data_IF_674270769510
#
_entry.id   IF_674270769510
#
_cell.length_a   1.000
_cell.length_b   1.000
_cell.length_c   1.000
_cell.angle_alpha   90.00
_cell.angle_beta   90.00
_cell.angle_gamma   90.00
#
_symmetry.space_group_name_H-M   'P 1'
#
loop_
_entity.id
_entity.type
_entity.pdbx_description
1 polymer ?
#
# COMPACT_ATOMS: atom_id res chain seq x y z
N UNK A 1 -40.92 45.86 -26.51
CA UNK A 1 -39.60 45.96 -26.78
C UNK A 1 -38.67 45.72 -25.52
N UNK A 2 -39.49 44.93 -24.37
CA UNK A 2 -38.31 44.65 -23.13
C UNK A 2 -38.59 43.11 -23.27
N UNK A 3 -39.19 42.68 -23.68
CA UNK A 3 -38.79 40.94 -24.08
C UNK A 3 -38.13 40.65 -24.94
N UNK A 4 -37.67 41.18 -26.14
CA UNK A 4 -37.00 40.83 -27.31
C UNK A 4 -35.28 41.32 -26.76
N UNK A 5 -35.22 42.02 -25.61
CA UNK A 5 -33.88 42.59 -25.13
C UNK A 5 -33.48 41.45 -23.97
N UNK A 6 -34.47 40.75 -23.29
CA UNK A 6 -34.01 40.00 -22.70
C UNK A 6 -33.54 38.65 -23.14
N UNK A 7 -34.34 38.39 -24.04
CA UNK A 7 -33.91 37.17 -25.29
C UNK A 7 -32.33 37.40 -26.07
N UNK A 8 -32.16 38.57 -26.34
CA UNK A 8 -31.08 38.84 -27.05
C UNK A 8 -29.82 38.57 -26.08
N UNK A 9 -30.19 39.05 -24.57
CA UNK A 9 -29.19 38.94 -23.64
C UNK A 9 -28.53 37.34 -23.03
N UNK A 10 -29.85 37.08 -23.07
CA UNK A 10 -29.33 35.21 -22.98
C UNK A 10 -29.07 34.69 -23.61
N UNK A 11 -29.13 34.53 -25.11
CA UNK A 11 -28.67 34.18 -26.50
C UNK A 11 -27.23 34.71 -25.98
N UNK A 12 -27.05 35.39 -25.75
CA UNK A 12 -25.09 36.19 -26.07
C UNK A 12 -24.39 35.64 -24.68
N UNK A 13 -25.08 35.84 -23.32
CA UNK A 13 -25.04 35.26 -22.20
C UNK A 13 -24.23 33.25 -22.44
N UNK A 14 -24.95 32.90 -23.00
CA UNK A 14 -24.95 31.35 -23.22
C UNK A 14 -23.63 31.45 -24.41
N UNK A 15 -23.29 32.12 -25.52
CA UNK A 15 -22.54 31.66 -26.44
C UNK A 15 -21.18 32.10 -25.84
N UNK A 16 -21.62 33.28 -25.05
CA UNK A 16 -20.25 33.70 -24.12
C UNK A 16 -19.29 32.23 -23.00
N UNK A 17 -20.33 32.00 -22.59
CA UNK A 17 -20.46 30.73 -21.34
C UNK A 17 -19.45 30.03 -22.71
N UNK A 18 -20.38 28.99 -23.41
CA UNK A 18 -19.84 28.34 -24.56
C UNK A 18 -17.98 28.11 -24.88
N UNK A 19 -17.84 29.51 -25.20
CA UNK A 19 -16.71 29.58 -25.71
C UNK A 19 -15.81 29.95 -24.35
N UNK A 20 -16.00 30.26 -23.41
CA UNK A 20 -15.08 30.16 -21.97
C UNK A 20 -14.89 28.30 -21.83
N UNK A 21 -15.81 27.75 -22.12
CA UNK A 21 -16.40 26.42 -21.59
C UNK A 21 -15.56 26.02 -22.27
N UNK A 22 -15.13 26.21 -23.85
CA UNK A 22 -14.40 26.13 -24.33
C UNK A 22 -12.92 25.97 -24.48
N UNK A 23 -12.82 27.05 -24.04
CA UNK A 23 -11.41 26.69 -23.95
C UNK A 23 -10.50 26.35 -22.53
N UNK A 24 -11.52 26.50 -21.52
CA UNK A 24 -11.22 25.53 -20.35
C UNK A 24 -11.18 24.04 -20.79
N UNK A 25 -12.05 23.23 -21.46
CA UNK A 25 -12.28 21.92 -22.00
C UNK A 25 -10.58 21.58 -23.12
N UNK A 26 -10.16 22.20 -24.04
CA UNK A 26 -9.23 22.87 -24.93
C UNK A 26 -8.05 22.82 -24.08
N UNK A 27 -7.81 23.39 -22.66
CA UNK A 27 -6.55 23.52 -21.79
C UNK A 27 -5.92 24.80 -22.56
N UNK A 28 -6.69 25.66 -23.08
CA UNK A 28 -5.66 26.98 -23.61
C UNK A 28 -4.80 27.73 -22.40
N UNK A 29 -4.39 28.10 -22.93
CA UNK A 29 -3.03 29.14 -21.99
C UNK A 29 -4.01 30.00 -20.94
N UNK A 30 -3.71 29.69 -19.77
CA UNK A 30 -4.59 30.28 -18.24
C UNK A 30 -4.91 31.36 -18.81
N UNK A 31 -3.54 32.23 -18.47
CA UNK A 31 -3.82 33.49 -18.74
C UNK A 31 -4.48 33.95 -19.71
N UNK A 32 -4.78 33.30 -20.72
CA UNK A 32 -5.80 34.11 -21.51
C UNK A 32 -7.24 33.76 -21.28
N UNK A 33 -7.38 32.27 -20.90
CA UNK A 33 -8.73 32.11 -19.98
C UNK A 33 -9.11 33.20 -18.82
N UNK A 34 -8.08 33.28 -17.79
CA UNK A 34 -8.01 34.18 -17.48
C UNK A 34 -8.77 36.58 -17.46
N UNK A 35 -8.09 36.43 -18.91
CA UNK A 35 -7.99 37.75 -19.37
C UNK A 35 -9.81 37.39 -19.86
N UNK A 36 -10.18 36.43 -20.37
CA UNK A 36 -11.49 36.66 -21.22
C UNK A 36 -12.51 36.82 -19.85
N UNK A 37 -12.38 35.82 -18.76
CA UNK A 37 -13.10 36.05 -17.56
C UNK A 37 -13.33 37.39 -17.29
N UNK A 38 -12.17 37.94 -16.84
CA UNK A 38 -12.36 39.46 -16.73
C UNK A 38 -12.89 40.14 -17.33
N UNK A 39 -13.17 39.82 -18.61
CA UNK A 39 -13.69 41.00 -19.70
C UNK A 39 -14.79 40.66 -19.96
N UNK A 40 -15.49 39.93 -18.83
CA UNK A 40 -17.17 39.41 -18.51
C UNK A 40 -17.73 40.63 -18.09
N UNK A 41 -16.64 41.51 -16.85
CA UNK A 41 -17.51 42.82 -15.95
C UNK A 41 -17.43 44.33 -16.87
N UNK A 42 -16.96 44.15 -18.10
CA UNK A 42 -17.14 44.87 -18.70
C UNK A 42 -18.16 44.35 -20.48
N UNK A 43 -18.67 43.62 -19.81
CA UNK A 43 -20.16 42.62 -20.86
C UNK A 43 -20.59 42.41 -19.91
N UNK A 44 -20.99 43.42 -18.55
CA UNK A 44 -21.66 43.14 -17.24
C UNK A 44 -22.62 41.88 -16.67
N UNK A 45 -21.51 40.75 -17.32
CA UNK A 45 -21.73 39.12 -17.50
C UNK A 45 -21.11 38.55 -15.68
N UNK A 46 -22.19 37.86 -15.19
CA UNK A 46 -21.85 37.46 -14.14
C UNK A 46 -21.34 35.98 -14.61
N UNK A 47 -19.67 36.24 -14.20
CA UNK A 47 -19.53 34.37 -14.32
C UNK A 47 -20.00 33.34 -13.15
N UNK A 48 -20.68 33.90 -12.55
CA UNK A 48 -21.26 32.92 -10.77
C UNK A 48 -22.45 32.28 -11.77
N UNK A 49 -22.96 32.85 -12.86
CA UNK A 49 -24.62 32.57 -13.16
C UNK A 49 -24.17 31.46 -14.84
N UNK A 50 -22.95 31.00 -15.05
CA UNK A 50 -22.43 30.43 -16.14
C UNK A 50 -22.13 28.67 -15.65
N UNK A 51 -22.82 28.07 -17.02
CA UNK A 51 -22.56 26.75 -16.68
C UNK A 51 -22.49 25.86 -17.80
N UNK A 52 -21.94 24.94 -17.73
CA UNK A 52 -21.57 24.03 -19.18
C UNK A 52 -23.02 23.49 -19.38
N UNK A 53 -23.36 22.94 -20.26
CA UNK A 53 -24.63 23.09 -20.79
C UNK A 53 -24.80 21.25 -20.51
N UNK A 54 -23.98 20.27 -20.57
CA UNK A 54 -23.84 19.16 -20.41
C UNK A 54 -24.20 18.96 -19.30
N UNK A 55 -23.14 19.12 -18.41
CA UNK A 55 -22.98 19.14 -16.64
C UNK A 55 -23.28 19.41 -15.67
N UNK A 56 -23.94 20.87 -16.16
CA UNK A 56 -23.86 22.22 -15.33
C UNK A 56 -22.91 22.62 -14.07
N UNK A 57 -22.01 22.04 -14.69
CA UNK A 57 -20.65 22.69 -13.87
C UNK A 57 -20.30 23.88 -13.79
N UNK A 58 -20.10 24.86 -13.34
CA UNK A 58 -19.70 26.21 -12.48
C UNK A 58 -18.36 26.49 -13.53
N UNK A 59 -17.75 27.54 -13.45
CA UNK A 59 -16.49 27.72 -14.30
C UNK A 59 -15.44 27.31 -13.28
N UNK A 60 -15.77 27.40 -11.66
CA UNK A 60 -15.12 26.73 -11.11
C UNK A 60 -14.61 25.61 -10.89
N UNK A 61 -15.84 24.79 -11.40
CA UNK A 61 -15.88 23.48 -11.05
C UNK A 61 -15.10 22.73 -12.30
N UNK A 62 -15.49 23.74 -13.49
CA UNK A 62 -14.80 23.10 -14.84
C UNK A 62 -13.76 23.33 -14.87
N UNK A 63 -12.57 24.20 -14.14
CA UNK A 63 -11.30 24.80 -14.34
C UNK A 63 -10.46 23.47 -13.40
N UNK A 64 -11.16 22.98 -11.90
CA UNK A 64 -10.98 22.05 -11.40
C UNK A 64 -10.78 20.71 -12.30
N UNK A 65 -11.49 20.73 -13.00
CA UNK A 65 -11.84 19.14 -13.62
C UNK A 65 -10.42 19.22 -14.93
N UNK A 66 -10.42 19.85 -15.37
CA UNK A 66 -9.53 20.06 -16.39
C UNK A 66 -7.85 20.27 -15.55
N UNK A 67 -8.36 20.54 -14.43
CA UNK A 67 -6.90 21.13 -14.02
C UNK A 67 -6.25 22.40 -14.22
N UNK A 68 -6.58 23.20 -14.44
CA UNK A 68 -6.68 24.58 -14.67
C UNK A 68 -6.08 25.21 -13.06
N UNK A 69 -5.23 25.27 -12.10
CA UNK A 69 -4.93 25.43 -10.84
C UNK A 69 -4.63 26.92 -11.21
N UNK A 70 -3.66 27.91 -11.88
CA UNK A 70 -4.46 29.42 -11.77
C UNK A 70 -5.44 29.72 -11.80
N UNK A 71 -6.54 29.31 -12.93
CA UNK A 71 -7.15 29.53 -13.30
C UNK A 71 -8.85 29.37 -12.29
N UNK A 72 -8.58 28.49 -11.28
CA UNK A 72 -9.16 27.93 -10.41
C UNK A 72 -8.83 28.92 -9.16
N UNK A 73 -7.84 29.28 -9.13
CA UNK A 73 -7.40 29.49 -8.02
C UNK A 73 -7.88 31.23 -7.87
N UNK A 74 -7.22 32.22 -9.70
CA UNK A 74 -8.29 33.06 -9.94
C UNK A 74 -9.68 33.29 -9.71
N UNK A 75 -10.25 32.06 -9.77
CA UNK A 75 -11.92 32.38 -9.79
C UNK A 75 -12.08 32.64 -8.09
N UNK A 76 -11.72 31.64 -7.62
CA UNK A 76 -11.54 31.63 -6.21
C UNK A 76 -11.64 33.14 -5.20
N UNK A 77 -10.53 33.73 -5.66
CA UNK A 77 -10.48 34.84 -4.96
C UNK A 77 -10.99 36.04 -5.80
N UNK A 78 -11.41 35.90 -7.07
CA UNK A 78 -12.03 37.09 -7.79
C UNK A 78 -13.92 36.94 -7.17
N UNK A 79 -14.20 35.81 -7.15
CA UNK A 79 -15.48 35.43 -6.24
C UNK A 79 -15.59 35.73 -5.14
N UNK A 80 -14.62 35.90 -4.29
CA UNK A 80 -15.17 35.72 -2.64
C UNK A 80 -14.85 37.43 -2.32
N UNK A 81 -13.53 37.87 -3.18
CA UNK A 81 -13.90 39.61 -3.72
C UNK A 81 -15.50 40.55 -4.08
N UNK A 82 -16.16 39.96 -5.00
CA UNK A 82 -17.47 40.34 -5.46
C UNK A 82 -18.04 40.10 -4.42
N UNK A 83 -18.33 38.87 -3.25
CA UNK A 83 -19.33 38.73 -2.70
C UNK A 83 -18.53 39.20 -1.19
N UNK A 84 -17.51 39.66 -1.25
CA UNK A 84 -17.18 40.55 0.07
C UNK A 84 -18.12 42.27 -0.07
N UNK A 85 -17.84 42.15 -1.26
CA UNK A 85 -18.44 43.82 -1.56
C UNK A 85 -19.53 43.54 -1.72
N UNK A 86 -20.69 43.15 -1.61
CA UNK A 86 -22.05 42.35 -1.66
C UNK A 86 -22.60 42.02 -0.27
N UNK A 87 -21.05 42.18 0.47
CA UNK A 87 -21.29 41.42 2.14
C UNK A 87 -22.36 40.19 2.37
N UNK A 88 -22.01 39.68 1.32
CA UNK A 88 -22.83 37.85 0.94
C UNK A 88 -21.70 36.88 1.50
N UNK A 89 -21.88 36.72 1.97
CA UNK A 89 -20.84 35.46 2.96
C UNK A 89 -21.25 34.34 2.46
N UNK A 90 -23.29 34.32 2.88
CA UNK A 90 -23.83 32.49 2.87
C UNK A 90 -23.94 32.76 1.18
N UNK A 91 -24.18 33.47 -0.03
CA UNK A 91 -23.90 33.69 -1.60
C UNK A 91 -22.68 32.75 -1.83
N UNK A 92 -21.33 33.25 -1.38
CA UNK A 92 -20.64 32.67 -1.42
C UNK A 92 -20.18 31.61 -1.40
N UNK A 93 -20.50 31.02 0.12
CA UNK A 93 -20.67 29.67 0.28
C UNK A 93 -21.35 29.13 -0.54
N UNK A 94 -22.62 29.30 -1.00
CA UNK A 94 -23.24 28.67 -1.46
C UNK A 94 -22.72 27.87 -3.05
N UNK A 95 -21.91 29.09 -3.76
CA UNK A 95 -20.95 29.08 -4.75
C UNK A 95 -20.42 28.18 -4.77
N UNK A 96 -19.40 28.43 -3.75
CA UNK A 96 -18.06 27.17 -3.50
C UNK A 96 -18.64 25.98 -3.35
N UNK A 97 -20.14 25.51 -2.82
CA UNK A 97 -20.48 24.37 -2.44
C UNK A 97 -21.72 23.87 -3.77
N UNK A 98 -21.72 24.63 -4.74
CA UNK A 98 -22.45 24.15 -6.03
C UNK A 98 -22.29 22.80 -6.59
N UNK A 99 -23.22 22.03 -6.69
CA UNK A 99 -23.36 20.51 -7.21
C UNK A 99 -23.46 20.64 -8.45
N UNK A 100 -23.16 20.33 -8.93
CA UNK A 100 -23.03 19.57 -10.76
C UNK A 100 -24.17 18.35 -10.59
N UNK A 101 -25.19 18.13 -12.38
CA UNK A 101 -25.96 16.84 -12.16
C UNK A 101 -25.39 15.64 -11.85
N UNK A 102 -24.40 15.23 -11.21
CA UNK A 102 -23.76 14.07 -11.01
C UNK A 102 -22.97 14.28 -9.31
N UNK A 103 -23.62 15.83 -8.63
CA UNK A 103 -23.61 15.61 -6.94
C UNK A 103 -22.18 16.05 -6.91
N UNK A 104 -21.10 16.43 -8.06
CA UNK A 104 -19.63 16.93 -7.65
C UNK A 104 -19.92 18.42 -7.10
N UNK A 105 -18.84 19.02 -5.94
CA UNK A 105 -18.34 19.95 -5.77
C UNK A 105 -17.35 20.65 -6.28
N UNK A 106 -16.76 21.62 -6.21
CA UNK A 106 -15.76 22.16 -6.09
C UNK A 106 -14.60 21.02 -5.31
N UNK A 107 -15.06 20.72 -4.17
CA UNK A 107 -13.60 20.57 -3.13
C UNK A 107 -14.12 18.81 -3.49
N UNK A 108 -14.60 18.10 -4.25
CA UNK A 108 -14.90 16.76 -4.47
C UNK A 108 -14.05 16.71 -5.70
N UNK A 109 -13.96 17.12 -6.74
CA UNK A 109 -13.13 17.57 -7.49
C UNK A 109 -11.79 17.90 -7.42
N UNK A 110 -11.17 18.40 -6.44
CA UNK A 110 -9.99 19.49 -6.12
C UNK A 110 -9.33 17.59 -5.25
N UNK A 111 -9.79 17.29 -4.69
CA UNK A 111 -10.00 15.71 -4.10
C UNK A 111 -9.31 14.33 -4.78
N UNK A 112 -10.30 14.46 -6.02
CA UNK A 112 -10.20 13.46 -7.31
C UNK A 112 -8.94 13.66 -7.99
N UNK A 113 -8.96 15.24 -8.21
CA UNK A 113 -7.55 15.74 -9.42
C UNK A 113 -6.44 15.62 -8.14
N UNK A 114 -6.26 15.30 -7.14
CA UNK A 114 -4.77 15.52 -6.18
C UNK A 114 -4.94 16.78 -6.22
N UNK A 115 -5.34 18.07 -6.45
CA UNK A 115 -4.65 19.61 -6.46
C UNK A 115 -4.83 20.07 -4.81
N UNK A 116 -3.66 20.07 -4.10
CA UNK A 116 -3.55 20.18 -3.16
C UNK A 116 -3.72 21.73 -2.48
N UNK A 117 -3.01 22.45 -3.58
CA UNK A 117 -3.25 24.02 -3.45
C UNK A 117 -4.78 24.38 -3.34
N UNK A 118 -5.50 24.07 -4.56
CA UNK A 118 -6.64 23.77 -4.56
C UNK A 118 -7.55 23.72 -3.52
N UNK A 119 -7.14 22.58 -2.81
CA UNK A 119 -8.13 21.80 -1.80
C UNK A 119 -7.78 22.93 -0.72
N UNK A 120 -6.48 23.04 -0.32
CA UNK A 120 -6.18 24.06 1.24
C UNK A 120 -6.70 25.08 0.96
N UNK A 121 -7.25 26.01 -0.52
CA UNK A 121 -7.61 27.28 -0.50
C UNK A 121 -9.16 26.92 -0.18
N UNK A 122 -9.82 26.48 -0.95
CA UNK A 122 -11.45 25.82 -1.03
C UNK A 122 -11.36 25.36 0.51
N UNK A 123 -10.97 24.66 0.96
CA UNK A 123 -11.13 24.42 3.06
C UNK A 123 -10.87 25.82 3.16
N UNK A 124 -10.16 26.89 2.99
CA UNK A 124 -9.79 28.08 3.69
C UNK A 124 -11.01 29.29 3.68
N UNK A 125 -11.66 28.60 2.56
CA UNK A 125 -12.88 29.15 2.19
C UNK A 125 -13.85 28.99 2.62
N UNK A 126 -14.01 27.96 3.40
CA UNK A 126 -14.88 27.01 4.37
C UNK A 126 -15.79 26.38 3.16
N UNK A 127 -15.12 25.55 2.26
CA UNK A 127 -16.13 24.98 1.69
C UNK A 127 -16.23 23.42 2.68
N UNK A 128 -17.32 22.89 2.29
CA UNK A 128 -18.06 22.10 2.84
C UNK A 128 -17.37 20.47 2.80
N UNK A 129 -16.35 20.27 4.12
CA UNK A 129 -15.70 19.00 4.23
C UNK A 129 -16.53 17.36 3.97
N UNK A 130 -18.27 17.54 4.51
CA UNK A 130 -18.97 16.45 4.50
C UNK A 130 -19.79 16.18 3.62
N UNK A 131 -19.65 17.13 2.50
CA UNK A 131 -20.58 16.96 0.92
C UNK A 131 -19.70 15.63 0.31
N UNK A 132 -21.14 14.92 -0.49
CA UNK A 132 -20.68 13.75 -1.11
C UNK A 132 -21.60 13.78 -2.40
N UNK A 133 -21.06 13.37 -3.57
CA UNK A 133 -21.53 13.09 -4.99
C UNK A 133 -23.15 12.29 -4.00
N UNK A 134 -24.10 12.30 -5.53
CA UNK A 134 -25.21 11.69 -5.70
C UNK A 134 -24.53 9.92 -5.26
N UNK A 135 -23.90 9.23 -5.73
CA UNK A 135 -23.39 8.04 -5.10
C UNK A 135 -22.60 7.70 -3.94
N UNK A 136 -23.10 8.68 -2.94
CA UNK A 136 -22.21 8.42 -1.75
C UNK A 136 -20.56 8.68 -1.59
N UNK A 137 -20.08 9.23 -2.44
CA UNK A 137 -19.16 9.38 -2.40
C UNK A 137 -18.13 10.00 -1.87
N UNK A 138 -17.45 10.42 -0.99
CA UNK A 138 -17.29 11.71 -0.16
C UNK A 138 -15.73 11.93 -0.24
N UNK A 139 -14.82 13.48 -0.08
CA UNK A 139 -13.37 13.60 -0.30
C UNK A 139 -12.33 12.47 -0.23
N UNK A 140 -12.45 11.59 1.01
CA UNK A 140 -11.68 10.65 1.33
C UNK A 140 -11.77 9.25 0.17
N UNK A 141 -13.04 9.02 -0.42
CA UNK A 141 -13.10 8.39 -1.59
C UNK A 141 -12.96 8.49 -2.75
N UNK A 142 -12.89 9.70 -3.21
CA UNK A 142 -12.21 10.67 -4.15
C UNK A 142 -11.02 10.36 -4.07
N UNK A 143 -10.26 10.93 -3.22
CA UNK A 143 -8.71 10.87 -3.31
C UNK A 143 -8.43 9.54 -3.07
N UNK A 144 -8.71 8.40 -2.88
CA UNK A 144 -8.48 6.95 -2.64
C UNK A 144 -8.80 6.74 -4.33
N UNK A 145 -9.68 6.89 -5.23
CA UNK A 145 -9.92 6.44 -5.94
C UNK A 145 -8.79 7.28 -7.51
N UNK A 146 -8.73 8.26 -6.52
CA UNK A 146 -7.41 9.78 -7.51
C UNK A 146 -6.06 8.98 -7.41
N UNK A 147 -6.05 7.81 -6.65
CA UNK A 147 -4.78 7.71 -6.19
C UNK A 147 -4.04 9.02 -5.18
N UNK A 148 -4.88 9.76 -4.30
CA UNK A 148 -4.10 11.27 -4.11
C UNK A 148 -3.84 11.12 -2.83
N UNK A 149 -2.32 10.74 -2.38
CA UNK A 149 -1.57 10.66 -0.81
C UNK A 149 -1.60 11.97 -0.14
N UNK A 150 -1.48 12.81 -1.01
CA UNK A 150 -1.35 14.73 -0.33
C UNK A 150 -2.32 14.71 0.06
N UNK A 151 -3.96 14.72 -0.52
CA UNK A 151 -5.21 14.76 -0.10
C UNK A 151 -5.52 13.50 1.37
N UNK A 152 -5.49 12.49 0.75
CA UNK A 152 -5.51 11.67 1.91
C UNK A 152 -4.70 11.82 3.58
N UNK A 153 -3.14 12.23 3.13
CA UNK A 153 -2.69 12.87 4.55
C UNK A 153 -3.01 14.28 5.36
N UNK A 154 -3.44 14.98 4.16
CA UNK A 154 -4.33 16.29 4.87
C UNK A 154 -5.23 16.01 5.67
N UNK A 155 -6.42 15.01 5.10
CA UNK A 155 -7.72 14.76 5.69
C UNK A 155 -7.45 14.09 6.52
N UNK A 156 -6.59 12.87 7.06
CA UNK A 156 -6.17 12.26 8.03
C UNK A 156 -5.67 13.00 9.44
N UNK A 157 -4.84 14.29 8.46
CA UNK A 157 -3.66 14.79 9.78
C UNK A 157 -4.38 15.97 10.35
N UNK A 158 -5.43 17.23 9.22
CA UNK A 158 -5.48 18.60 10.17
C UNK A 158 -7.03 18.50 9.95
N UNK A 159 -7.82 17.43 9.36
CA UNK A 159 -9.19 17.92 9.30
C UNK A 159 -9.98 16.45 10.78
N UNK A 160 -11.31 16.50 10.85
CA UNK A 160 -12.02 16.23 12.03
C UNK A 160 -12.99 15.52 10.64
N UNK A 161 -13.48 14.25 10.76
CA UNK A 161 -14.37 14.04 9.69
C UNK A 161 -14.47 12.36 10.25
N UNK A 162 -15.63 11.73 9.49
CA UNK A 162 -15.69 10.05 9.50
C UNK A 162 -15.10 9.74 8.72
N UNK A 163 -13.84 9.31 8.66
CA UNK A 163 -12.63 8.19 7.95
C UNK A 163 -13.78 7.04 7.30
N UNK A 164 -14.48 6.55 8.08
CA UNK A 164 -15.06 5.05 8.11
C UNK A 164 -16.53 5.21 7.46
N UNK A 165 -17.21 6.14 6.61
CA UNK A 165 -18.45 6.76 6.29
C UNK A 165 -18.21 5.84 5.28
N UNK A 166 -19.44 5.36 4.61
CA UNK A 166 -20.07 4.68 3.45
C UNK A 166 -20.32 5.30 2.39
N UNK A 167 -20.28 4.99 1.32
CA UNK A 167 -21.35 5.10 -0.03
C UNK A 167 -22.72 4.54 0.04
N UNK A 168 -23.14 4.86 -0.92
CA UNK A 168 -24.43 4.33 -1.09
C UNK A 168 -24.65 2.79 -1.55
N UNK A 169 -23.58 2.56 -1.44
CA UNK A 169 -23.23 0.79 -1.75
C UNK A 169 -22.73 -0.15 -0.82
N UNK A 170 -22.93 0.92 0.20
CA UNK A 170 -21.94 0.36 2.29
C UNK A 170 -20.16 0.43 1.77
N UNK A 171 -19.70 0.77 0.67
CA UNK A 171 -18.41 1.03 0.61
C UNK A 171 -17.17 2.01 1.13
N UNK A 172 -16.77 1.54 2.40
CA UNK A 172 -15.86 2.76 2.92
C UNK A 172 -14.63 3.23 2.04
N UNK A 173 -13.48 4.13 2.04
CA UNK A 173 -12.77 4.46 1.43
C UNK A 173 -11.43 3.14 1.45
N UNK A 174 -11.48 2.43 1.93
CA UNK A 174 -10.56 1.12 2.17
C UNK A 174 -11.42 0.32 0.92
N UNK A 175 -12.46 -0.19 0.97
CA UNK A 175 -13.09 -1.27 -0.17
C UNK A 175 -12.74 -0.72 -1.58
N UNK A 176 -12.75 1.21 -1.78
CA UNK A 176 -12.35 0.97 -2.76
C UNK A 176 -10.87 1.27 -2.92
N UNK A 177 -9.86 1.71 -2.37
CA UNK A 177 -8.36 1.24 -2.19
C UNK A 177 -8.43 -0.47 -2.95
N UNK A 178 -9.29 -1.49 -2.16
CA UNK A 178 -8.32 -2.92 -2.88
C UNK A 178 -9.45 -3.15 -3.60
N UNK A 179 -10.43 -2.45 -4.25
CA UNK A 179 -10.97 -2.38 -5.18
C UNK A 179 -9.87 -2.35 -6.50
N UNK A 180 -9.59 -0.77 -6.16
CA UNK A 180 -8.15 -0.26 -7.29
C UNK A 180 -7.15 -0.60 -7.43
N UNK A 181 -6.60 -1.37 -6.24
CA UNK A 181 -5.44 -2.30 -6.20
C UNK A 181 -4.74 -1.13 -5.90
N UNK A 182 -5.02 0.09 -5.36
CA UNK A 182 -3.97 1.16 -4.96
C UNK A 182 -3.14 0.91 -3.66
N UNK A 183 -2.22 0.16 -4.10
CA UNK A 183 -1.50 -0.22 -2.89
C UNK A 183 -0.86 0.77 -1.49
N UNK A 184 -0.63 1.93 -1.97
CA UNK A 184 -0.35 2.66 -1.15
C UNK A 184 -1.63 3.44 -0.77
N UNK A 185 -2.07 3.67 -0.89
CA UNK A 185 -3.75 4.23 -0.59
C UNK A 185 -3.75 3.33 1.00
N UNK A 186 -3.97 1.89 0.66
CA UNK A 186 -4.22 0.74 1.69
C UNK A 186 -3.00 0.85 2.98
N UNK A 187 -1.54 1.37 2.52
CA UNK A 187 -0.66 1.57 3.86
C UNK A 187 -1.04 3.10 4.55
N UNK A 188 -1.49 3.85 3.69
CA UNK A 188 -2.10 5.01 4.23
C UNK A 188 -3.09 4.61 5.40
N UNK A 189 -4.39 4.30 4.58
CA UNK A 189 -5.71 4.14 5.28
C UNK A 189 -5.32 2.99 6.31
N UNK A 190 -4.54 1.94 6.27
CA UNK A 190 -4.47 1.44 7.58
C UNK A 190 -3.28 1.96 8.47
N UNK A 191 -2.26 2.92 8.11
CA UNK A 191 -1.64 3.39 9.05
C UNK A 191 -2.68 4.41 9.85
N UNK A 192 -3.68 4.93 9.58
CA UNK A 192 -4.15 5.88 10.42
C UNK A 192 -6.14 5.02 10.73
N UNK A 193 -5.41 3.86 11.03
CA UNK A 193 -6.55 2.97 11.79
C UNK A 193 -8.23 2.78 11.47
N UNK A 194 -8.65 2.84 10.07
CA UNK A 194 -9.71 2.60 9.45
C UNK A 194 -10.31 1.35 9.87
N UNK A 195 -11.15 1.32 9.82
CA UNK A 195 -12.23 0.37 11.19
C UNK A 195 -12.38 -1.22 9.02
N UNK A 196 -11.17 -2.03 9.43
CA UNK A 196 -11.40 -2.94 8.16
C UNK A 196 -12.36 -3.84 8.42
N UNK A 197 -13.25 -3.75 9.54
CA UNK A 197 -14.54 -5.09 9.57
C UNK A 197 -16.24 -4.52 9.12
N UNK A 198 -15.78 -3.28 8.36
CA UNK A 198 -17.19 -2.54 7.63
C UNK A 198 -17.17 -3.75 6.29
N UNK A 199 -18.73 -3.84 6.03
CA UNK A 199 -19.35 -5.04 5.28
C UNK A 199 -19.37 -3.49 4.43
N UNK A 200 -19.74 -4.23 3.17
CA UNK A 200 -20.85 -2.91 1.80
C UNK A 200 -22.47 -3.91 2.19
N UNK A 201 -23.13 -3.30 1.43
CA UNK A 201 -24.54 -3.66 1.42
C UNK A 201 -24.52 -5.15 0.82
N UNK A 202 -23.33 -5.87 -0.09
CA UNK A 202 -23.31 -6.97 -0.35
C UNK A 202 -22.48 -8.50 0.90
N UNK A 203 -22.69 -7.65 2.00
CA UNK A 203 -22.41 -8.34 3.16
C UNK A 203 -20.06 -8.90 2.78
N UNK A 204 -19.90 -7.99 2.34
CA UNK A 204 -18.30 -8.17 1.80
C UNK A 204 -17.25 -7.31 2.79
N UNK A 205 -16.32 -7.58 3.26
CA UNK A 205 -15.41 -6.32 3.60
C UNK A 205 -14.58 -6.54 2.70
N UNK A 206 -13.53 -5.20 2.94
CA UNK A 206 -12.32 -5.24 1.87
C UNK A 206 -11.52 -6.34 1.95
N UNK A 207 -11.47 -7.02 3.03
CA UNK A 207 -10.46 -8.38 3.05
C UNK A 207 -10.90 -9.49 2.35
N UNK A 208 -12.35 -9.24 1.82
CA UNK A 208 -13.28 -10.71 1.29
C UNK A 208 -13.11 -9.70 -0.33
N UNK A 209 -12.61 -8.61 -0.60
CA UNK A 209 -12.96 -8.05 -2.23
C UNK A 209 -11.13 -9.15 -2.04
N UNK A 210 -10.24 -8.18 -1.43
CA UNK A 210 -8.98 -9.25 -1.99
C UNK A 210 -8.92 -10.34 -2.33
N UNK A 211 -9.37 -11.36 -0.93
CA UNK A 211 -9.63 -12.58 -1.50
C UNK A 211 -10.52 -13.21 -3.09
N UNK A 212 -11.34 -12.35 -3.29
CA UNK A 212 -12.16 -12.69 -4.50
C UNK A 212 -11.13 -12.60 -5.58
N UNK A 213 -10.14 -11.47 -5.42
CA UNK A 213 -9.19 -10.85 -6.25
C UNK A 213 -7.69 -12.04 -6.30
N UNK A 214 -7.57 -13.09 -5.54
CA UNK A 214 -6.89 -13.58 -5.39
C UNK A 214 -5.39 -12.88 -5.59
N UNK A 215 -5.08 -11.95 -4.33
CA UNK A 215 -4.15 -10.87 -4.41
C UNK A 215 -3.49 -11.05 -3.07
N UNK A 216 -2.87 -12.01 -2.98
CA UNK A 216 -2.27 -12.84 -1.79
C UNK A 216 -1.53 -11.51 -0.65
N UNK A 217 -0.89 -10.40 -1.71
CA UNK A 217 -0.16 -9.41 -1.43
C UNK A 217 -1.04 -8.10 -0.43
N UNK A 218 -2.30 -8.22 -0.83
CA UNK A 218 -3.23 -7.23 -0.28
C UNK A 218 -3.77 -8.08 0.98
N UNK A 219 -4.13 -9.23 1.00
CA UNK A 219 -4.33 -9.91 1.79
C UNK A 219 -3.44 -9.94 3.19
N UNK A 220 -1.74 -10.32 2.97
CA UNK A 220 -1.20 -10.24 3.76
C UNK A 220 -1.05 -8.99 4.49
N UNK A 221 -1.15 -7.98 3.73
CA UNK A 221 -0.92 -6.69 3.97
C UNK A 221 -2.38 -6.10 5.14
N UNK A 222 -3.85 -6.87 4.83
CA UNK A 222 -4.87 -6.29 5.72
C UNK A 222 -4.87 -7.20 7.05
N UNK A 223 -4.29 -8.35 6.81
CA UNK A 223 -3.80 -9.31 7.74
C UNK A 223 -3.06 -9.02 8.81
N UNK A 224 -2.47 -8.20 8.14
CA UNK A 224 -1.07 -7.83 9.66
C UNK A 224 -1.59 -6.51 10.30
N UNK A 225 -2.43 -5.13 9.07
CA UNK A 225 -2.42 -4.04 10.06
C UNK A 225 -3.32 -4.77 11.14
N UNK A 226 -4.76 -5.90 11.03
CA UNK A 226 -5.31 -6.24 12.10
C UNK A 226 -4.34 -7.03 12.97
N UNK A 227 -3.04 -7.50 13.04
CA UNK A 227 -1.79 -8.27 14.22
C UNK A 227 -2.11 -6.73 14.75
N UNK A 228 -1.51 -5.51 14.17
CA UNK A 228 -0.59 -4.38 14.64
C UNK A 228 -1.93 -3.66 15.64
N UNK A 229 -3.47 -3.70 14.90
CA UNK A 229 -4.35 -3.08 15.66
C UNK A 229 -4.82 -3.69 16.96
N UNK A 230 -4.58 -5.07 16.82
CA UNK A 230 -5.71 -5.90 17.95
C UNK A 230 -5.01 -7.11 18.67
N UNK A 231 -3.96 -6.64 18.33
CA UNK A 231 -2.53 -7.72 18.71
C UNK A 231 -3.14 -9.16 18.84
N UNK A 232 -2.32 -9.93 19.44
CA UNK A 232 -2.56 -11.45 19.67
C UNK A 232 -3.83 -12.13 20.21
N UNK A 233 -4.15 -10.98 21.27
CA UNK A 233 -5.18 -10.87 21.94
C UNK A 233 -6.54 -10.50 21.76
N UNK A 234 -6.60 -9.90 20.65
CA UNK A 234 -8.15 -9.54 20.04
C UNK A 234 -9.09 -10.21 20.34
N UNK A 235 -10.27 -10.11 19.92
CA UNK A 235 -11.71 -11.22 20.16
C UNK A 235 -11.34 -12.45 19.30
N UNK A 236 -11.52 -13.41 20.20
CA UNK A 236 -11.36 -15.03 19.56
C UNK A 236 -12.30 -14.64 18.05
N UNK A 237 -13.47 -14.47 18.32
CA UNK A 237 -14.33 -14.15 16.88
C UNK A 237 -13.90 -13.74 15.08
N UNK A 238 -12.98 -12.64 15.80
CA UNK A 238 -12.57 -11.79 14.85
C UNK A 238 -11.15 -12.18 14.10
N UNK A 239 -10.81 -12.84 14.85
CA UNK A 239 -9.14 -13.13 14.86
C UNK A 239 -9.47 -14.68 13.69
N UNK A 240 -10.18 -15.40 14.38
CA UNK A 240 -11.04 -16.42 13.48
C UNK A 240 -11.53 -16.35 11.98
N UNK A 241 -12.00 -15.10 12.32
CA UNK A 241 -12.30 -14.73 10.86
C UNK A 241 -11.77 -14.25 9.94
N UNK A 242 -10.44 -13.75 10.09
CA UNK A 242 -9.29 -13.67 9.12
C UNK A 242 -8.06 -14.56 9.61
N UNK A 243 -7.90 -15.13 10.17
CA UNK A 243 -6.53 -16.10 10.20
C UNK A 243 -7.31 -17.75 10.16
N UNK A 244 -6.54 -19.02 9.80
CA UNK A 244 -6.90 -20.01 9.73
C UNK A 244 -6.01 -20.41 11.40
N UNK A 245 -6.74 -21.85 11.67
CA UNK A 245 -6.34 -22.01 13.12
C UNK A 245 -4.35 -22.39 12.84
N UNK A 246 -3.86 -22.86 11.63
CA UNK A 246 -2.89 -22.89 10.94
C UNK A 246 -1.88 -21.70 10.94
N UNK A 247 -2.28 -20.39 10.58
CA UNK A 247 -1.78 -18.98 10.32
C UNK A 247 -1.56 -19.03 12.09
N UNK A 248 -2.58 -18.88 12.82
CA UNK A 248 -2.24 -18.42 14.08
C UNK A 248 -1.43 -19.08 15.01
N UNK A 249 -1.23 -20.56 14.62
CA UNK A 249 -0.36 -21.53 15.12
C UNK A 249 0.82 -21.02 14.57
N UNK A 250 1.45 -20.94 13.29
CA UNK A 250 2.46 -20.38 12.73
C UNK A 250 2.91 -18.92 13.47
N UNK A 251 2.07 -17.98 13.17
CA UNK A 251 2.56 -16.51 14.03
C UNK A 251 2.58 -16.32 15.78
N UNK A 252 1.79 -17.62 16.40
CA UNK A 252 2.83 -17.69 17.58
C UNK A 252 3.55 -18.76 17.85
N UNK A 253 4.04 -19.49 17.11
CA UNK A 253 5.49 -20.35 17.03
C UNK A 253 6.33 -19.65 16.26
N UNK A 254 6.34 -18.34 15.81
CA UNK A 254 7.21 -17.54 15.07
C UNK A 254 8.10 -17.16 16.08
N UNK A 255 7.84 -16.70 17.57
CA UNK A 255 9.27 -16.56 18.05
C UNK A 255 9.48 -17.74 18.55
N UNK A 256 9.02 -18.79 19.02
CA UNK A 256 9.04 -20.24 19.47
C UNK A 256 10.12 -21.04 18.61
N UNK A 257 9.18 -21.52 17.54
CA UNK A 257 9.91 -22.31 16.36
C UNK A 257 11.57 -21.85 15.88
N UNK A 258 11.93 -20.73 15.94
CA UNK A 258 13.09 -19.99 15.72
C UNK A 258 14.25 -20.40 17.06
N UNK A 259 13.88 -20.70 18.55
CA UNK A 259 14.42 -21.19 19.88
C UNK A 259 14.51 -22.84 19.45
N UNK A 260 13.19 -23.34 19.33
CA UNK A 260 13.09 -24.36 19.03
C UNK A 260 13.75 -25.34 17.72
N UNK A 261 13.49 -24.55 16.71
CA UNK A 261 14.62 -24.86 15.49
C UNK A 261 15.95 -24.85 16.40
N UNK A 262 16.73 -24.04 16.48
CA UNK A 262 17.94 -23.56 16.72
C UNK A 262 18.42 -24.77 18.02
N UNK A 263 17.51 -25.21 19.15
CA UNK A 263 17.64 -26.12 19.81
C UNK A 263 17.58 -27.76 19.54
N UNK A 264 16.65 -27.70 18.21
CA UNK A 264 16.54 -29.03 17.53
C UNK A 264 17.76 -29.52 16.61
N UNK A 265 18.37 -28.17 16.09
CA UNK A 265 19.57 -28.46 15.15
C UNK A 265 20.53 -28.43 16.11
N UNK A 266 21.14 -27.60 17.82
CA UNK A 266 22.24 -27.67 18.13
C UNK A 266 21.90 -29.18 19.48
N UNK A 267 20.88 -29.85 19.39
CA UNK A 267 20.52 -31.40 20.02
C UNK A 267 20.81 -32.20 18.81
N UNK A 268 20.53 -31.93 17.81
CA UNK A 268 20.72 -32.65 16.50
C UNK A 268 22.46 -33.17 16.31
N UNK A 269 23.01 -31.47 16.02
CA UNK A 269 24.44 -31.51 16.59
C UNK A 269 25.40 -32.41 17.52
N UNK A 270 25.13 -32.34 18.48
CA UNK A 270 25.02 -32.88 19.73
C UNK A 270 25.13 -34.60 19.73
N UNK A 271 24.40 -35.05 19.37
CA UNK A 271 23.71 -36.13 19.35
C UNK A 271 24.71 -36.89 18.05
N UNK A 272 24.33 -36.41 16.50
CA UNK A 272 25.12 -36.86 15.82
C UNK A 272 26.76 -36.70 15.56
N UNK A 273 27.33 -35.80 16.82
CA UNK A 273 28.74 -35.89 16.93
C UNK A 273 28.96 -36.76 18.15
N UNK A 274 27.96 -37.74 18.88
CA UNK A 274 28.80 -38.56 19.54
C UNK A 274 28.32 -39.99 19.00
N UNK A 275 27.48 -40.06 17.85
CA UNK A 275 27.29 -41.12 17.10
C UNK A 275 28.73 -41.35 16.19
N UNK A 276 29.04 -40.56 15.40
CA UNK A 276 29.77 -39.90 14.66
C UNK A 276 31.66 -40.51 15.33
N UNK A 277 31.65 -39.87 16.49
CA UNK A 277 32.60 -40.03 17.34
C UNK A 277 32.53 -41.59 17.87
N UNK A 278 31.62 -42.64 18.20
CA UNK A 278 31.17 -43.82 17.78
C UNK A 278 31.84 -44.60 17.17
N UNK A 279 31.29 -44.37 15.70
CA UNK A 279 31.10 -44.75 14.37
C UNK A 279 32.36 -44.93 13.37
N UNK A 280 32.97 -43.76 13.55
CA UNK A 280 34.56 -43.71 12.72
C UNK A 280 35.79 -43.21 13.63
N UNK A 281 35.44 -43.47 15.02
CA UNK A 281 36.62 -42.86 16.11
C UNK A 281 38.11 -41.89 15.32
N UNK A 282 37.24 -41.17 14.78
CA UNK A 282 37.99 -40.27 14.13
C UNK A 282 37.70 -38.59 14.73
N UNK A 283 38.71 -38.30 15.60
CA UNK A 283 38.58 -36.86 15.82
C UNK A 283 38.58 -35.73 15.09
N UNK A 284 39.24 -35.63 14.09
CA UNK A 284 39.28 -34.67 12.61
C UNK A 284 37.94 -34.58 12.49
N UNK A 285 36.98 -36.23 12.13
CA UNK A 285 35.68 -35.62 11.44
C UNK A 285 34.85 -34.54 12.39
N UNK A 286 34.60 -35.06 13.98
CA UNK A 286 33.91 -33.99 14.54
C UNK A 286 34.32 -32.99 14.67
N UNK A 287 35.83 -32.42 15.06
CA UNK A 287 36.23 -31.14 14.37
C UNK A 287 35.50 -30.19 13.28
N UNK A 288 35.67 -30.80 12.74
CA UNK A 288 35.32 -30.68 11.30
C UNK A 288 33.56 -29.75 11.13
N UNK A 289 32.85 -30.77 12.20
CA UNK A 289 31.30 -30.40 12.03
C UNK A 289 31.12 -29.27 13.66
N UNK A 290 31.75 -29.34 14.21
CA UNK A 290 31.90 -28.24 15.19
C UNK A 290 32.27 -26.69 14.47
N UNK A 291 33.59 -26.65 13.47
CA UNK A 291 33.82 -25.37 13.00
C UNK A 291 32.81 -25.15 11.94
N UNK A 292 32.11 -26.15 11.49
CA UNK A 292 31.14 -25.93 10.53
C UNK A 292 29.73 -25.14 11.37
N UNK A 293 29.59 -25.86 12.36
CA UNK A 293 28.17 -25.36 13.42
C UNK A 293 28.64 -23.83 13.73
N UNK A 294 29.93 -23.67 14.35
CA UNK A 294 30.80 -22.08 14.26
C UNK A 294 30.45 -21.37 13.60
N UNK A 295 30.91 -21.35 12.48
CA UNK A 295 30.48 -20.92 10.80
C UNK A 295 29.09 -20.18 11.16
N UNK A 296 28.57 -21.34 10.70
CA UNK A 296 26.37 -21.38 10.50
C UNK A 296 26.78 -20.21 11.71
N UNK A 297 26.54 -20.44 13.23
CA UNK A 297 26.38 -19.27 13.90
C UNK A 297 26.95 -18.09 13.53
N UNK A 298 28.14 -17.61 13.36
CA UNK A 298 29.03 -16.60 12.74
C UNK A 298 28.25 -16.05 11.37
N UNK A 299 27.61 -16.65 10.28
CA UNK A 299 27.41 -16.35 9.33
C UNK A 299 25.76 -15.46 9.92
N UNK A 300 25.03 -16.49 10.53
CA UNK A 300 23.64 -15.87 11.16
C UNK A 300 23.95 -14.49 11.94
N UNK A 301 24.18 -14.76 12.74
CA UNK A 301 25.42 -13.40 13.52
C UNK A 301 25.61 -11.88 12.26
N UNK A 302 26.03 -12.74 11.30
CA UNK A 302 26.51 -11.25 10.43
C UNK A 302 25.17 -11.42 9.49
N UNK A 303 24.05 -12.06 9.08
CA UNK A 303 22.97 -11.70 9.19
C UNK A 303 22.19 -10.82 9.31
N UNK A 304 22.25 -11.14 10.49
CA UNK A 304 21.26 -10.45 11.39
C UNK A 304 21.89 -8.99 12.09
N UNK A 305 22.89 -8.69 11.99
CA UNK A 305 24.04 -7.58 12.07
C UNK A 305 23.89 -6.52 11.02
N UNK A 306 23.83 -7.58 9.52
CA UNK A 306 23.36 -6.44 7.85
C UNK A 306 21.99 -6.53 7.96
N UNK A 307 21.07 -6.90 8.80
CA UNK A 307 19.89 -6.62 8.75
C UNK A 307 19.78 -5.38 8.54
N UNK A 308 19.88 -4.68 7.31
CA UNK A 308 20.11 -3.43 7.05
C UNK A 308 19.49 -2.20 7.39
N UNK A 309 19.86 -0.80 7.65
CA UNK A 309 19.50 0.66 7.86
C UNK A 309 19.22 0.77 9.24
N UNK A 310 19.76 0.77 10.06
CA UNK A 310 19.90 0.54 11.29
C UNK A 310 19.91 2.52 11.51
N UNK A 311 19.23 2.84 10.30
CA UNK A 311 18.69 4.78 10.71
C UNK A 311 18.14 4.94 12.14
N UNK A 312 18.42 5.23 13.04
CA UNK A 312 17.52 5.11 14.26
C UNK A 312 16.35 6.18 14.09
N UNK A 313 15.34 6.42 14.05
CA UNK A 313 14.57 6.84 14.31
C UNK A 313 14.32 8.05 14.66
N UNK A 314 15.10 9.14 14.85
CA UNK A 314 15.26 10.68 15.90
C UNK A 314 14.77 11.46 15.37
N UNK A 315 13.64 11.40 14.57
CA UNK A 315 12.94 11.94 14.31
C UNK A 315 11.35 12.17 14.04
N UNK A 316 10.47 12.40 15.14
CA UNK A 316 9.04 12.00 15.16
C UNK A 316 8.54 13.44 13.81
N UNK A 317 8.89 13.31 13.05
CA UNK A 317 7.96 14.04 11.74
C UNK A 317 6.90 13.39 11.41
N UNK A 318 6.01 14.15 11.57
CA UNK A 318 4.34 14.03 10.88
C UNK A 318 4.36 13.28 9.55
N UNK A 319 3.42 13.12 8.90
CA UNK A 319 3.25 13.04 7.45
C UNK A 319 3.21 14.24 7.27
N UNK A 320 2.26 15.28 7.77
CA UNK A 320 1.71 16.55 7.24
C UNK A 320 2.96 17.52 7.40
N UNK A 321 4.40 17.55 8.59
CA UNK A 321 5.12 17.95 8.23
C UNK A 321 6.14 17.76 7.10
N UNK A 322 5.89 16.46 6.84
CA UNK A 322 6.58 15.98 5.04
C UNK A 322 5.72 16.71 4.10
N UNK A 323 4.55 16.31 4.23
CA UNK A 323 3.69 16.99 2.87
C UNK A 323 4.22 18.69 2.81
N UNK A 324 4.36 19.45 4.07
CA UNK A 324 4.37 21.02 4.15
C UNK A 324 6.10 21.48 3.65
N UNK A 325 6.73 20.20 3.99
CA UNK A 325 8.54 20.67 3.48
C UNK A 325 8.35 20.13 1.63
N UNK A 326 6.89 19.61 0.77
CA UNK A 326 7.04 19.05 -0.29
C UNK A 326 7.49 17.86 -0.93
N UNK A 327 8.02 17.38 -0.20
CA UNK A 327 8.07 15.46 -0.40
C UNK A 327 6.97 15.20 -0.84
N UNK A 328 7.10 14.47 -1.76
CA UNK A 328 6.18 13.69 -2.90
C UNK A 328 5.65 12.07 -1.92
N UNK A 329 4.53 12.41 -1.46
CA UNK A 329 3.69 11.45 -0.43
C UNK A 329 4.01 10.17 -1.29
N UNK A 330 3.97 9.98 -2.49
CA UNK A 330 3.88 8.52 -2.91
C UNK A 330 5.04 7.66 -2.80
N UNK A 331 6.19 8.58 -2.44
CA UNK A 331 7.60 8.34 -2.27
C UNK A 331 7.79 8.16 -0.33
N UNK A 332 6.55 8.66 0.05
CA UNK A 332 6.97 8.61 1.81
C UNK A 332 6.49 7.13 2.48
N UNK A 333 6.92 6.69 3.41
CA UNK A 333 6.89 5.36 3.89
C UNK A 333 5.82 5.79 5.62
N UNK A 334 4.30 5.68 4.99
CA UNK A 334 3.33 6.25 6.33
C UNK A 334 4.15 5.84 7.52
N UNK A 335 4.59 4.37 7.68
CA UNK A 335 4.82 4.13 8.82
C UNK A 335 5.61 4.42 9.26
N UNK A 336 6.98 4.56 9.01
CA UNK A 336 7.93 4.95 9.06
C UNK A 336 8.42 6.90 8.93
N UNK A 337 7.55 7.37 8.50
CA UNK A 337 8.04 8.64 7.99
C UNK A 337 9.29 9.26 7.59
N UNK A 338 9.58 8.45 6.84
CA UNK A 338 10.75 8.21 5.75
C UNK A 338 10.63 8.42 4.04
N UNK A 339 11.41 9.17 3.25
CA UNK A 339 11.44 8.96 2.07
C UNK A 339 11.88 7.73 1.55
N UNK A 340 11.19 7.20 0.93
CA UNK A 340 11.30 5.49 0.49
C UNK A 340 12.20 5.69 -1.45
N UNK A 341 13.40 4.76 -1.68
CA UNK A 341 13.65 4.35 -2.46
C UNK A 341 12.41 4.17 -3.02
N UNK A 342 12.33 4.06 -4.64
CA UNK A 342 11.24 3.39 -5.22
C UNK A 342 11.32 1.82 -5.72
N UNK A 343 11.98 1.37 -4.49
CA UNK A 343 12.35 -0.36 -4.70
C UNK A 343 12.15 -0.84 -2.92
N UNK A 344 12.00 0.33 -2.08
CA UNK A 344 11.68 0.15 -0.69
C UNK A 344 10.57 -0.65 -0.60
N UNK A 345 10.35 -1.11 0.10
CA UNK A 345 8.62 -1.65 1.14
C UNK A 345 9.36 -1.62 2.87
N UNK A 346 7.87 -1.15 3.29
CA UNK A 346 7.95 -1.33 4.60
C UNK A 346 7.62 -2.97 5.01
N UNK A 347 8.53 -3.63 6.00
CA UNK A 347 8.44 -4.39 6.80
C UNK A 347 7.48 -4.76 7.85
N UNK A 348 6.57 -4.88 7.72
CA UNK A 348 5.59 -5.03 8.77
C UNK A 348 5.77 -5.48 10.20
N UNK A 349 6.47 -6.91 9.73
CA UNK A 349 7.72 -7.49 11.20
C UNK A 349 8.77 -6.90 11.61
N UNK A 350 9.43 -6.42 10.84
CA UNK A 350 10.50 -5.53 11.71
C UNK A 350 10.36 -4.13 12.08
N UNK A 351 8.69 -3.57 11.56
CA UNK A 351 8.41 -1.70 11.86
C UNK A 351 9.50 -1.49 10.89
N UNK A 352 10.25 -1.67 10.19
CA UNK A 352 11.39 -0.99 9.06
C UNK A 352 10.92 -1.00 7.42
N UNK A 353 11.47 0.25 7.15
CA UNK A 353 11.55 0.13 5.46
C UNK A 353 12.56 -0.56 5.29
N UNK A 354 12.35 -1.60 3.95
CA UNK A 354 14.16 -2.38 3.84
C UNK A 354 14.08 -2.19 1.94
N UNK A 355 15.06 -1.93 1.96
CA UNK A 355 15.61 -1.65 0.38
C UNK A 355 15.49 -2.75 -0.32
N UNK A 356 15.19 -3.24 -1.77
CA UNK A 356 14.60 -4.35 -2.37
C UNK A 356 14.54 -5.46 -1.20
N UNK A 357 13.73 -5.12 -0.85
CA UNK A 357 12.77 -6.18 0.05
C UNK A 357 12.33 -7.36 -0.87
N UNK A 358 13.25 -8.71 -0.49
CA UNK A 358 12.48 -10.08 -1.35
C UNK A 358 11.39 -10.41 -0.12
N UNK A 359 11.42 -10.52 0.36
CA UNK A 359 10.86 -11.42 2.07
C UNK A 359 11.44 -10.74 3.11
N UNK A 360 10.27 -11.30 4.51
CA UNK A 360 10.72 -11.56 5.61
C UNK A 360 11.07 -13.04 5.86
N UNK A 361 11.81 -13.66 6.40
CA UNK A 361 12.08 -14.69 6.75
C UNK A 361 11.93 -15.14 8.02
N UNK A 362 10.44 -15.54 8.20
CA UNK A 362 10.18 -15.86 9.76
C UNK A 362 10.81 -16.92 10.20
N UNK A 363 11.90 -17.63 9.82
CA UNK A 363 12.40 -18.44 10.98
C UNK A 363 13.80 -18.52 10.97
N UNK A 364 14.10 -17.11 10.55
CA UNK A 364 15.40 -16.24 11.24
C UNK A 364 15.03 -15.09 11.51
N UNK A 365 13.79 -14.73 11.77
CA UNK A 365 13.68 -13.83 12.20
C UNK A 365 13.52 -11.81 11.66
N UNK A 366 14.50 -12.06 9.84
CA UNK A 366 14.96 -11.23 9.49
C UNK A 366 14.20 -10.49 8.29
N UNK A 367 14.36 -9.46 7.69
CA UNK A 367 14.23 -9.17 6.64
C UNK A 367 15.17 -9.50 5.56
N UNK A 368 14.83 -10.55 4.37
CA UNK A 368 16.39 -10.09 3.34
C UNK A 368 15.29 -9.36 1.87
N UNK A 369 16.70 -8.48 1.91
CA UNK A 369 16.88 -7.14 1.14
C UNK A 369 18.40 -7.44 0.38
N UNK A 370 18.38 -5.84 -0.07
CA UNK A 370 19.61 -5.63 -1.21
C UNK A 370 20.82 -6.15 -0.36
N UNK A 371 21.35 -5.72 1.02
CA UNK A 371 22.38 -5.74 1.73
C UNK A 371 22.80 -7.04 2.18
N UNK A 372 22.02 -8.03 2.31
CA UNK A 372 21.96 -9.50 3.08
C UNK A 372 21.60 -10.17 1.71
N UNK A 373 20.98 -10.16 0.77
CA UNK A 373 20.33 -11.40 0.00
C UNK A 373 21.59 -12.16 -0.35
N UNK A 374 22.76 -11.86 -0.94
CA UNK A 374 23.79 -12.38 -1.18
C UNK A 374 24.61 -13.65 0.04
N UNK A 375 24.36 -12.74 1.58
CA UNK A 375 24.87 -13.73 2.26
C UNK A 375 23.92 -14.48 2.77
N UNK A 376 22.62 -14.15 2.50
CA UNK A 376 21.84 -15.56 3.13
C UNK A 376 21.75 -16.18 2.04
N UNK A 377 21.92 -16.04 0.52
CA UNK A 377 21.64 -17.58 -0.11
C UNK A 377 23.29 -18.44 0.09
N UNK A 378 24.29 -17.14 0.15
CA UNK A 378 25.78 -18.34 0.59
C UNK A 378 25.52 -19.18 2.08
N UNK A 379 24.42 -19.01 3.29
CA UNK A 379 24.22 -19.11 3.85
C UNK A 379 23.18 -20.48 4.07
N UNK A 380 22.25 -20.31 2.88
CA UNK A 380 21.52 -21.36 2.19
C UNK A 380 22.20 -22.40 2.09
N UNK A 381 22.66 -22.03 0.81
CA UNK A 381 23.90 -22.93 0.07
C UNK A 381 25.17 -23.96 1.15
N UNK A 382 25.47 -23.52 2.26
CA UNK A 382 25.95 -24.29 3.28
C UNK A 382 25.33 -24.97 3.91
N UNK A 383 24.37 -24.57 4.70
CA UNK A 383 23.19 -25.59 4.92
C UNK A 383 22.84 -26.34 4.07
N UNK A 384 22.81 -26.53 2.94
CA UNK A 384 22.10 -27.72 2.06
C UNK A 384 23.45 -28.50 2.15
N UNK A 385 24.72 -28.22 1.91
CA UNK A 385 25.91 -28.80 1.64
C UNK A 385 26.11 -29.64 3.01
N UNK A 386 25.88 -29.07 4.19
CA UNK A 386 26.28 -29.70 5.43
C UNK A 386 24.68 -31.04 5.86
N UNK A 387 23.86 -30.35 5.38
CA UNK A 387 22.49 -31.48 5.32
C UNK A 387 23.03 -32.59 4.20
N UNK A 388 23.47 -32.35 3.24
CA UNK A 388 23.88 -33.45 2.20
C UNK A 388 24.99 -34.27 2.73
N UNK A 389 25.78 -33.77 3.71
CA UNK A 389 27.13 -34.25 3.66
C UNK A 389 27.22 -35.46 5.18
N UNK A 390 25.88 -34.46 6.09
CA UNK A 390 25.35 -35.54 7.32
C UNK A 390 24.38 -36.31 6.77
N UNK A 391 23.55 -36.06 5.93
CA UNK A 391 23.13 -37.80 5.30
C UNK A 391 23.71 -38.49 4.77
N UNK A 392 25.05 -38.03 3.96
CA UNK A 392 25.95 -39.00 3.93
C UNK A 392 26.76 -40.38 4.66
N UNK A 393 26.89 -39.48 5.57
CA UNK A 393 27.89 -39.75 6.74
C UNK A 393 26.88 -40.90 7.64
N UNK A 394 25.61 -40.33 7.51
CA UNK A 394 24.83 -40.69 8.48
C UNK A 394 24.64 -42.46 7.41
N UNK A 395 24.63 -42.43 6.69
CA UNK A 395 24.47 -43.95 5.33
C UNK A 395 25.64 -44.62 5.77
N UNK A 396 26.63 -43.89 5.58
CA UNK A 396 28.36 -44.49 5.72
C UNK A 396 28.03 -45.18 7.01
N UNK A 397 27.84 -44.72 7.83
CA UNK A 397 28.18 -45.18 9.52
C UNK A 397 27.11 -46.09 9.60
N UNK A 398 25.65 -46.30 8.91
CA UNK A 398 24.62 -47.40 8.93
C UNK A 398 25.38 -49.02 8.23
N UNK A 399 26.28 -48.62 7.00
CA UNK A 399 26.84 -49.54 6.49
C UNK A 399 28.09 -50.38 6.75
N UNK A 400 28.86 -49.59 7.88
CA UNK A 400 29.92 -50.09 8.42
C UNK A 400 29.59 -50.38 10.27
N UNK A 401 28.84 -50.28 10.82
CA UNK A 401 28.25 -50.56 11.89
C UNK A 401 27.85 -52.27 12.21
N UNK A 402 28.61 -52.41 13.05
CA UNK A 402 27.92 -53.60 14.07
C UNK A 402 26.36 -54.07 13.92
N UNK A 403 26.04 -55.12 13.63
CA UNK A 403 24.31 -55.19 13.44
C UNK A 403 23.37 -55.11 15.51
N UNK A 404 24.52 -55.04 15.96
CA UNK A 404 23.79 -55.20 17.37
C UNK A 404 23.51 -53.44 18.05
N UNK A 405 24.06 -52.79 16.96
CA UNK A 405 24.28 -51.51 17.75
C UNK A 405 23.36 -50.79 16.65
N UNK A 406 23.49 -51.19 15.48
CA UNK A 406 22.08 -50.42 14.78
C UNK A 406 20.73 -50.84 15.00
N UNK A 407 20.75 -52.28 15.37
CA UNK A 407 19.20 -52.57 15.91
C UNK A 407 18.81 -52.18 17.22
N UNK A 408 19.47 -51.21 18.22
CA UNK A 408 19.38 -50.28 19.46
C UNK A 408 18.79 -49.25 19.18
N UNK A 409 19.49 -48.76 18.31
CA UNK A 409 19.38 -47.41 17.61
C UNK A 409 18.93 -46.93 16.31
N UNK A 410 18.27 -48.09 15.91
CA UNK A 410 17.50 -48.11 14.60
C UNK A 410 16.25 -46.83 14.33
N UNK A 411 15.86 -46.55 15.52
CA UNK A 411 14.46 -45.65 15.10
C UNK A 411 15.47 -43.88 15.25
N UNK A 412 16.27 -43.52 15.89
CA UNK A 412 16.69 -42.80 16.27
C UNK A 412 17.70 -42.12 15.01
N UNK A 413 18.43 -43.70 14.54
CA UNK A 413 19.42 -43.12 13.19
C UNK A 413 18.54 -42.82 11.84
N UNK A 414 17.40 -43.03 11.79
CA UNK A 414 15.81 -43.49 10.67
C UNK A 414 15.54 -41.68 10.84
N UNK A 415 15.34 -41.52 12.11
CA UNK A 415 14.77 -40.21 12.33
C UNK A 415 15.76 -38.84 11.82
N UNK A 416 17.09 -39.32 12.16
CA UNK A 416 18.20 -38.08 12.18
C UNK A 416 18.38 -38.60 10.20
N UNK A 417 18.02 -39.11 9.59
CA UNK A 417 18.26 -39.39 8.26
C UNK A 417 17.39 -38.53 7.58
N UNK A 418 16.29 -38.55 8.02
CA UNK A 418 14.47 -38.26 8.07
C UNK A 418 14.42 -36.83 8.07
N UNK A 419 15.45 -36.09 9.35
CA UNK A 419 15.03 -34.84 9.15
C UNK A 419 15.89 -34.10 8.00
N UNK A 420 16.94 -34.06 8.26
CA UNK A 420 18.49 -34.16 7.83
C UNK A 420 18.08 -33.96 5.92
N UNK A 421 17.27 -34.84 5.67
CA UNK A 421 16.85 -35.07 4.30
C UNK A 421 15.88 -33.87 3.90
N UNK A 422 14.58 -34.23 4.87
CA UNK A 422 13.56 -32.80 4.84
C UNK A 422 14.06 -31.53 4.98
N UNK A 423 14.78 -31.21 6.13
CA UNK A 423 15.96 -29.99 5.72
C UNK A 423 16.44 -29.54 4.44
N UNK A 424 17.20 -30.41 4.01
CA UNK A 424 17.68 -30.11 2.63
C UNK A 424 16.63 -30.13 1.66
N UNK A 425 15.52 -30.81 1.68
CA UNK A 425 14.56 -30.30 0.71
C UNK A 425 14.15 -28.87 0.89
N UNK A 426 13.75 -28.52 1.91
CA UNK A 426 13.32 -27.66 2.51
C UNK A 426 14.36 -26.32 1.71
N UNK A 427 15.71 -26.45 2.16
CA UNK A 427 16.50 -25.29 1.80
C UNK A 427 16.66 -25.37 0.33
N UNK A 428 16.67 -26.66 -0.42
CA UNK A 428 16.68 -26.81 -1.78
C UNK A 428 15.54 -26.05 -2.51
N UNK A 429 14.32 -26.75 -2.10
CA UNK A 429 13.44 -25.81 -2.35
C UNK A 429 13.33 -24.44 -2.35
N UNK A 430 13.94 -23.51 -1.24
CA UNK A 430 13.91 -22.22 -0.76
C UNK A 430 15.01 -21.57 -1.72
N UNK A 431 16.12 -22.05 -2.15
CA UNK A 431 17.16 -21.62 -3.24
C UNK A 431 16.51 -21.57 -4.55
N UNK A 432 15.92 -22.84 -5.05
CA UNK A 432 15.87 -23.30 -6.44
C UNK A 432 14.47 -21.77 -6.65
N UNK A 433 13.50 -21.60 -6.00
CA UNK A 433 12.17 -21.05 -5.78
C UNK A 433 12.91 -18.79 -5.75
N UNK A 434 13.93 -18.96 -4.98
CA UNK A 434 14.71 -18.10 -5.02
C UNK A 434 15.75 -17.52 -6.46
N UNK A 435 16.33 -18.65 -6.86
CA UNK A 435 17.10 -18.44 -7.94
C UNK A 435 16.15 -18.06 -9.14
N UNK A 436 14.83 -19.32 -9.25
CA UNK A 436 13.94 -18.63 -10.52
C UNK A 436 13.32 -17.12 -10.11
N UNK A 437 12.93 -16.49 -8.89
CA UNK A 437 12.26 -15.44 -9.14
C UNK A 437 13.61 -14.60 -9.32
N UNK A 438 14.72 -14.28 -9.09
CA UNK A 438 16.08 -13.48 -9.52
C UNK A 438 15.95 -13.88 -11.29
N UNK A 439 15.61 -14.61 -12.01
CA UNK A 439 15.42 -14.83 -13.43
C UNK A 439 14.32 -14.18 -13.80
N UNK A 440 13.76 -14.00 -13.13
CA UNK A 440 12.18 -13.82 -13.78
C UNK A 440 12.17 -11.92 -13.51
N UNK A 441 13.32 -11.86 -12.59
CA UNK A 441 13.12 -9.96 -12.21
C UNK A 441 14.02 -9.89 -13.21
N UNK A 442 15.44 -10.46 -13.74
CA UNK A 442 16.24 -10.30 -14.72
C UNK A 442 15.48 -10.24 -16.09
N UNK A 443 14.62 -10.73 -16.40
CA UNK A 443 14.22 -11.02 -17.67
C UNK A 443 12.56 -9.61 -17.50
N UNK A 444 12.16 -9.34 -16.48
CA UNK A 444 11.40 -8.25 -16.23
C UNK A 444 11.64 -6.88 -16.42
N UNK A 445 13.20 -6.71 -16.45
CA UNK A 445 13.84 -5.35 -17.09
C UNK A 445 13.44 -5.36 -18.51
N UNK A 446 13.55 -6.39 -19.23
CA UNK A 446 13.01 -6.40 -20.73
C UNK A 446 12.10 -5.84 -21.27
N UNK A 447 10.77 -5.93 -20.26
CA UNK A 447 9.42 -5.70 -20.49
C UNK A 447 8.99 -4.79 -19.55
N UNK A 448 8.99 -3.09 -19.78
CA UNK A 448 8.94 -2.24 -18.86
C UNK A 448 7.70 -1.28 -19.83
N UNK A 449 6.87 -2.52 -20.75
CA UNK A 449 5.97 -1.30 -21.00
C UNK A 449 4.74 -2.12 -21.77
N UNK A 450 3.27 -2.30 -20.69
CA UNK A 450 2.34 -3.00 -20.78
C UNK A 450 1.59 -3.50 -19.68
N UNK A 451 1.31 -2.37 -18.88
CA UNK A 451 -0.23 -2.41 -17.80
C UNK A 451 -0.76 -1.49 -18.06
N UNK A 452 -1.95 -2.06 -18.92
CA UNK A 452 -3.13 -1.43 -19.44
C UNK A 452 -4.06 -2.34 -20.04
N UNK A 453 -4.27 -3.39 -19.29
CA UNK A 453 -5.54 -4.57 -19.39
C UNK A 453 -5.59 -5.30 -18.49
N UNK A 454 -6.67 -4.66 -17.76
CA UNK A 454 -7.37 -5.18 -16.43
C UNK A 454 -8.51 -5.08 -16.51
N UNK A 455 -9.60 -4.56 -17.93
CA UNK A 455 -10.69 -4.28 -18.14
C UNK A 455 -11.50 -5.72 -18.16
N UNK A 456 -10.94 -6.72 -18.27
CA UNK A 456 -12.19 -7.84 -18.32
C UNK A 456 -12.60 -9.01 -17.62
N UNK A 457 -12.79 -8.71 -16.11
CA UNK A 457 -13.42 -9.13 -15.17
C UNK A 457 -14.52 -8.60 -14.50
N UNK A 458 -15.14 -7.97 -14.37
CA UNK A 458 -16.26 -7.54 -13.90
C UNK A 458 -16.90 -6.78 -15.04
N UNK A 459 -18.15 -7.36 -16.27
CA UNK A 459 -18.70 -6.67 -17.51
C UNK A 459 -20.35 -6.29 -16.37
N UNK A 460 -20.30 -5.95 -15.76
CA UNK A 460 -21.47 -4.82 -14.95
C UNK A 460 -21.09 -3.63 -14.13
N UNK A 461 -20.05 -3.55 -13.62
CA UNK A 461 -19.46 -2.30 -12.77
C UNK A 461 -19.03 -1.35 -13.77
N UNK A 462 -20.37 -0.78 -14.45
CA UNK A 462 -20.08 0.11 -15.62
C UNK A 462 -19.11 1.09 -15.71
N UNK A 463 -18.22 1.30 -16.21
CA UNK A 463 -17.65 2.57 -16.87
C UNK A 463 -17.69 3.98 -16.84
N UNK A 464 -19.29 3.95 -15.94
CA UNK A 464 -19.83 4.92 -15.63
C UNK A 464 -19.53 5.84 -14.75
N UNK A 465 -18.68 5.38 -13.42
CA UNK A 465 -17.89 5.90 -12.09
C UNK A 465 -16.57 6.31 -12.53
N UNK A 466 -16.01 6.04 -13.68
CA UNK A 466 -15.13 6.88 -14.41
C UNK A 466 -15.64 8.24 -15.04
N UNK A 467 -15.18 9.24 -14.13
CA UNK A 467 -15.62 10.67 -14.50
C UNK A 467 -15.35 10.71 -16.54
N UNK A 468 -16.06 10.68 -17.24
CA UNK A 468 -16.01 10.71 -19.00
C UNK A 468 -17.19 12.07 -18.37
#
# INVERSE_FOLDING_TARGET
MKENNNYNDEENMKNIGESIFYFIENKKEQNAIINEIKSLKDKKIDPTKLFEEKTKNSLLVSSIYYNLTEVSIFLIDYIRNKFNELNSLTQFLDYLNLRNLKGYDALLYSAYRGNYEIFQKLMDNGANLNSNNNNGLNVLHLSVQGNRLNIITLLMEKYIFDVNKQDNQGNTALHWAVYFNNQQCIDYLLHYNININITDNNSCTAMDIAIKRENEDLIEKIKYSFIIKYGISGNKSDIQKYFTKFEMIQILARMYLYIVFLAILFFSELYNQKLISIAIENPRINLFFIIFFILQIFLYYLLTKRDSDKEENNSKETLLSLLNKGYDMNSVCPWCTKNMSNKSCHCAYCKKCVEYQEFHNSLLNICIGKNNFKLYLFYLSLLTIVFILKSFIGFFCIRQTNYSFIKENKYTFLFDIIINFSSCGLCLYRLIRKLNLFKISKNEKVIGEHTNDYNHFFPEMDNRIIIN
#
